data_IF_171746831902
#
_entry.id   IF_171746831902
#
_cell.length_a   1.000
_cell.length_b   1.000
_cell.length_c   1.000
_cell.angle_alpha   90.00
_cell.angle_beta   90.00
_cell.angle_gamma   90.00
#
_symmetry.space_group_name_H-M   'P 1'
#
loop_
_entity.id
_entity.type
_entity.pdbx_description
1 polymer ?
#
# COMPACT_ATOMS: atom_id res chain seq x y z
N UNK A 1 -5.41 16.15 -1.36
CA UNK A 1 -5.27 15.42 -0.44
C UNK A 1 -5.89 13.77 -1.11
N UNK A 2 -5.11 12.65 -1.17
CA UNK A 2 -6.15 11.72 -1.95
C UNK A 2 -7.06 11.12 -1.21
N UNK A 3 -8.77 11.16 -1.48
CA UNK A 3 -9.59 10.94 -1.12
C UNK A 3 -10.07 9.47 -0.94
N UNK A 4 -9.40 9.27 -0.09
CA UNK A 4 -9.55 6.87 0.15
C UNK A 4 -10.62 6.52 0.31
N UNK A 5 -11.50 7.96 1.62
CA UNK A 5 -12.91 7.58 1.60
C UNK A 5 -14.17 7.49 0.71
N UNK A 6 -13.68 8.14 -0.62
CA UNK A 6 -14.69 7.84 -1.65
C UNK A 6 -14.85 6.35 -3.06
N UNK A 7 -13.59 5.82 -2.37
CA UNK A 7 -13.89 4.47 -2.91
C UNK A 7 -14.72 3.30 -2.79
N UNK A 8 -16.11 3.10 -3.85
CA UNK A 8 -16.90 2.47 -3.36
C UNK A 8 -16.44 1.02 -2.66
N UNK A 9 -17.58 0.69 -1.60
CA UNK A 9 -16.66 -1.20 -0.66
C UNK A 9 -15.62 -0.68 -0.04
N UNK A 10 -15.01 0.53 0.27
CA UNK A 10 -13.50 0.66 1.14
C UNK A 10 -13.78 0.43 2.37
N UNK A 11 -13.31 -0.73 3.13
CA UNK A 11 -13.71 -0.39 4.49
C UNK A 11 -12.78 -0.54 5.62
N UNK A 12 -11.90 -0.04 5.20
CA UNK A 12 -10.51 0.96 5.65
C UNK A 12 -9.62 1.25 4.85
N UNK A 13 -8.19 2.13 5.10
CA UNK A 13 -7.10 2.86 4.42
C UNK A 13 -5.93 2.91 5.23
N UNK A 14 -4.76 2.92 4.88
CA UNK A 14 -3.49 3.45 5.07
C UNK A 14 -2.83 4.07 3.96
N UNK A 15 -2.45 4.70 4.60
CA UNK A 15 -1.17 5.88 3.84
C UNK A 15 -0.14 6.22 4.57
N UNK A 16 0.38 5.64 3.97
CA UNK A 16 2.17 5.30 4.70
C UNK A 16 2.99 6.03 3.81
N UNK A 17 3.82 6.85 4.56
CA UNK A 17 5.63 7.54 4.03
C UNK A 17 6.09 6.16 3.74
N UNK A 18 7.42 6.63 2.93
CA UNK A 18 8.11 5.54 2.36
C UNK A 18 9.21 4.79 3.08
N UNK A 19 9.27 5.67 4.67
CA UNK A 19 9.91 4.45 5.75
C UNK A 19 8.56 3.78 6.20
N UNK A 20 7.55 3.84 6.06
CA UNK A 20 6.58 2.90 6.25
C UNK A 20 6.29 3.23 7.57
N UNK A 21 6.14 4.64 8.03
CA UNK A 21 4.96 5.63 9.02
C UNK A 21 4.01 5.74 8.73
N UNK A 22 3.04 5.62 9.78
CA UNK A 22 1.28 5.85 8.77
C UNK A 22 1.57 7.06 9.16
N UNK A 23 1.02 7.87 8.31
CA UNK A 23 0.62 9.11 7.96
C UNK A 23 -0.59 9.42 7.99
N UNK A 24 -1.64 9.02 7.68
CA UNK A 24 -3.32 8.44 7.88
C UNK A 24 -3.68 7.55 7.63
N UNK A 25 -4.90 7.06 8.63
CA UNK A 25 -5.32 5.67 8.52
C UNK A 25 -6.61 5.61 8.65
N UNK A 26 -7.78 5.22 8.05
CA UNK A 26 -9.26 4.74 8.74
C UNK A 26 -10.00 3.33 8.31
N UNK A 27 -11.27 3.58 9.37
CA UNK A 27 -12.11 2.23 8.95
C UNK A 27 -10.92 0.76 9.89
N UNK A 28 -10.82 -0.17 9.25
CA UNK A 28 -10.63 -1.30 9.57
C UNK A 28 -8.95 -1.47 9.51
N UNK A 29 -8.54 -0.47 9.35
CA UNK A 29 -7.10 -0.28 9.16
C UNK A 29 -7.07 0.97 10.26
N UNK A 30 -7.74 1.11 10.87
CA UNK A 30 -7.22 2.60 11.64
C UNK A 30 -6.21 2.32 13.10
N UNK A 31 -5.22 3.02 13.03
CA UNK A 31 -3.32 3.06 13.67
C UNK A 31 -3.32 1.77 13.48
N UNK A 32 -3.17 0.73 12.51
CA UNK A 32 -2.89 -0.71 12.26
C UNK A 32 -1.50 -0.73 11.70
N UNK A 33 -0.89 -0.39 13.05
CA UNK A 33 1.12 0.12 12.59
C UNK A 33 1.65 -1.48 12.05
N UNK A 34 0.64 -2.88 12.61
CA UNK A 34 1.69 -3.80 12.32
C UNK A 34 1.36 -4.57 10.83
N UNK A 35 0.15 -4.10 10.49
CA UNK A 35 -0.44 -4.59 9.19
C UNK A 35 0.35 -3.04 7.78
N UNK A 36 1.00 -1.56 8.45
CA UNK A 36 1.80 -0.93 8.06
C UNK A 36 3.03 -1.64 7.73
N UNK A 37 3.46 -2.19 8.63
CA UNK A 37 5.02 -3.47 8.61
C UNK A 37 4.82 -3.92 7.31
N UNK A 38 3.81 -5.01 7.46
CA UNK A 38 3.83 -5.97 6.73
C UNK A 38 3.81 -5.19 5.38
N UNK A 39 2.86 -4.29 4.95
CA UNK A 39 3.12 -3.87 3.52
C UNK A 39 4.10 -2.79 3.06
N UNK A 40 4.78 -2.12 3.73
CA UNK A 40 6.11 -1.60 3.38
C UNK A 40 7.33 -2.89 2.94
N UNK A 41 7.05 -4.02 4.34
CA UNK A 41 8.24 -5.17 3.62
C UNK A 41 7.83 -5.94 2.51
N UNK A 42 6.56 -5.66 2.10
CA UNK A 42 5.89 -6.16 0.70
C UNK A 42 6.62 -5.39 0.05
N UNK A 43 6.27 -4.04 -0.26
CA UNK A 43 6.18 -2.99 -1.20
C UNK A 43 8.07 -3.01 -1.02
N UNK A 44 8.77 -3.31 -0.17
CA UNK A 44 10.17 -3.20 -0.21
C UNK A 44 11.00 -4.48 -1.27
N UNK A 45 10.67 -5.38 -1.17
CA UNK A 45 10.42 -7.01 -1.94
C UNK A 45 10.95 -6.38 -3.50
N UNK A 46 9.77 -5.61 -3.82
CA UNK A 46 9.55 -5.15 -5.14
C UNK A 46 10.45 -4.39 -5.88
N UNK A 47 11.08 -4.05 -5.14
CA UNK A 47 12.40 -2.95 -5.82
C UNK A 47 13.66 -3.94 -5.44
N UNK A 48 13.40 -4.99 -4.61
CA UNK A 48 14.44 -5.79 -4.50
C UNK A 48 15.22 -6.64 -5.69
N UNK A 49 13.77 -6.51 -6.26
CA UNK A 49 13.95 -7.94 -7.79
C UNK A 49 14.92 -7.55 -8.55
N UNK A 50 15.59 -8.84 -9.34
CA UNK A 50 16.56 -8.56 -10.09
C UNK A 50 16.21 -7.75 -11.40
N UNK A 51 16.60 -6.49 -11.83
CA UNK A 51 16.28 -5.90 -12.59
C UNK A 51 16.08 -6.02 -14.18
N UNK A 52 16.31 -7.06 -14.61
CA UNK A 52 16.70 -7.77 -16.01
C UNK A 52 15.32 -8.95 -15.80
N UNK A 53 15.04 -9.06 -15.09
CA UNK A 53 13.38 -9.99 -14.62
C UNK A 53 11.85 -9.10 -14.66
N UNK A 54 12.41 -7.97 -13.48
CA UNK A 54 11.67 -6.80 -13.23
C UNK A 54 12.12 -5.48 -13.06
N UNK A 55 11.45 -4.81 -13.97
CA UNK A 55 12.09 -3.04 -14.14
C UNK A 55 11.90 -2.41 -12.94
N UNK A 56 12.90 -1.76 -12.69
CA UNK A 56 12.66 -1.12 -11.44
C UNK A 56 11.80 0.01 -11.52
N UNK A 57 10.96 0.32 -10.32
CA UNK A 57 9.86 0.90 -9.97
C UNK A 57 8.73 0.40 -11.25
N UNK A 58 8.87 -1.37 -11.47
CA UNK A 58 7.94 -2.15 -12.37
C UNK A 58 7.01 -2.32 -11.69
N UNK A 59 6.59 -2.22 -10.46
CA UNK A 59 6.08 -2.58 -9.54
C UNK A 59 4.52 -1.17 -9.41
N UNK A 60 2.92 -1.43 -10.12
CA UNK A 60 2.46 -0.48 -9.93
C UNK A 60 1.04 -0.81 -8.97
N UNK A 61 1.23 -1.66 -8.46
CA UNK A 61 -0.06 -2.42 -8.11
C UNK A 61 0.59 -3.56 -7.26
N UNK A 62 -0.04 -3.77 -6.30
CA UNK A 62 -0.05 -4.64 -4.97
C UNK A 62 -1.42 -5.35 -4.94
N UNK A 63 -1.80 -6.44 -5.26
CA UNK A 63 -3.24 -6.98 -4.76
C UNK A 63 -3.29 -8.34 -3.89
N UNK A 64 -3.85 -8.28 -3.07
CA UNK A 64 -4.26 -9.01 -2.30
C UNK A 64 -5.24 -9.86 -1.67
N UNK A 65 -5.57 -11.01 -2.45
CA UNK A 65 -7.49 -11.32 -2.73
C UNK A 65 -7.46 -12.45 -1.44
N UNK A 66 -8.48 -11.69 -0.30
CA UNK A 66 -9.15 -12.91 0.02
C UNK A 66 -10.27 -13.74 0.04
N UNK A 67 -11.22 -14.22 0.60
CA UNK A 67 -12.47 -15.06 0.25
C UNK A 67 -13.74 -13.53 0.44
N UNK A 68 -13.13 -12.60 1.14
CA UNK A 68 -14.01 -11.87 1.67
C UNK A 68 -14.01 -10.36 1.77
N UNK A 69 -12.65 -10.17 1.24
CA UNK A 69 -12.36 -8.79 0.90
C UNK A 69 -10.90 -8.55 0.46
N UNK A 70 -10.41 -7.57 0.14
CA UNK A 70 -8.84 -7.85 -0.50
C UNK A 70 -8.26 -5.88 -0.47
N UNK A 71 -6.68 -6.41 -0.18
CA UNK A 71 -5.77 -5.20 0.27
C UNK A 71 -5.13 -4.80 -1.83
N UNK A 72 -5.97 -3.49 -1.83
CA UNK A 72 -5.43 -2.94 -2.87
C UNK A 72 -4.06 -1.90 -2.58
N UNK A 73 -2.54 -2.36 -3.09
CA UNK A 73 -1.54 -1.81 -2.48
C UNK A 73 -1.21 -0.54 -3.68
N UNK A 74 -1.04 0.68 -3.84
CA UNK A 74 -0.54 1.58 -4.56
C UNK A 74 1.38 1.95 -3.85
N UNK A 75 2.14 2.37 -5.27
CA UNK A 75 3.03 2.82 -4.58
C UNK A 75 3.16 4.46 -4.98
N UNK A 76 3.27 5.27 -4.57
CA UNK A 76 3.37 6.47 -5.44
C UNK A 76 3.46 7.57 -5.05
N UNK A 77 4.84 8.48 -5.89
CA UNK A 77 5.54 9.39 -5.06
C UNK A 77 4.50 10.53 -5.35
N UNK A 78 3.82 11.60 -4.19
CA UNK A 78 2.95 12.33 -4.54
C UNK A 78 4.41 13.58 -4.31
N UNK A 79 5.01 13.74 -5.71
CA UNK A 79 5.51 14.80 -6.40
C UNK A 79 4.17 16.08 -6.31
N UNK A 80 4.93 17.33 -5.07
CA UNK A 80 4.48 18.26 -5.16
C UNK A 80 5.42 19.25 -5.73
#
# INVERSE_FOLDING_TARGET
>A
MLNLERIPDQIGYLVLTEDGAVQASGGDLENNEAKANIISGMVNLTENIDPKVFKKNGCKRISIVYDDFSYTICLSNIEQ
#
